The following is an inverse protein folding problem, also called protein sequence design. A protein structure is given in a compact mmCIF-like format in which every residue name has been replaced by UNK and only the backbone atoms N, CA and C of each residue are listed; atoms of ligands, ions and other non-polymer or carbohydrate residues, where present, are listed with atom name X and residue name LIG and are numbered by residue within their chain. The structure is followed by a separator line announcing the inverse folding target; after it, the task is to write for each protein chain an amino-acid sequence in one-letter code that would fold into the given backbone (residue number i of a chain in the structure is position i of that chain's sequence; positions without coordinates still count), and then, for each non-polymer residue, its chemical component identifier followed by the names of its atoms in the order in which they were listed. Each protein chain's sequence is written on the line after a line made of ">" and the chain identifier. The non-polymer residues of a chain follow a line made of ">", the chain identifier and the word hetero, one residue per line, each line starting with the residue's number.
data_IF_880184662206
#
_entry.id   IF_880184662206
#
_cell.length_a   1.000
_cell.length_b   1.000
_cell.length_c   1.000
_cell.angle_alpha   90.00
_cell.angle_beta   90.00
_cell.angle_gamma   90.00
#
_symmetry.space_group_name_H-M   'P 1'
#
loop_
_entity.id
_entity.type
_entity.pdbx_description
1 polymer ?
#
# COMPACT_ATOMS: atom_id res chain seq x y z
N UNK A 1 -7.13 3.00 -11.48
CA UNK A 1 -6.51 4.43 -10.95
C UNK A 1 -7.14 6.00 -11.05
N UNK A 2 -7.73 5.85 -11.93
CA UNK A 2 -8.66 7.08 -12.30
C UNK A 2 -9.41 7.70 -10.94
N UNK A 3 -9.71 7.07 -10.21
CA UNK A 3 -10.66 7.66 -8.85
C UNK A 3 -9.74 8.00 -7.81
N UNK A 4 -8.42 7.83 -8.04
CA UNK A 4 -6.77 8.05 -7.20
C UNK A 4 -6.33 9.26 -7.81
N UNK A 5 -6.73 9.76 -9.18
CA UNK A 5 -6.20 11.44 -9.62
C UNK A 5 -6.09 11.95 -7.77
N UNK A 6 -5.11 12.87 -7.94
CA UNK A 6 -5.11 13.85 -6.96
C UNK A 6 -4.88 13.23 -5.52
N UNK A 7 -4.61 12.15 -5.67
CA UNK A 7 -4.42 11.97 -3.87
C UNK A 7 -2.88 11.11 -3.96
N UNK A 8 -1.78 10.91 -2.92
CA UNK A 8 -1.04 10.39 -2.15
C UNK A 8 -1.34 8.66 -2.69
N UNK A 9 -0.71 7.90 -3.20
CA UNK A 9 -1.51 6.24 -2.89
C UNK A 9 -0.01 5.18 -2.49
N UNK A 10 -0.32 4.57 -1.33
CA UNK A 10 0.94 4.23 -1.15
C UNK A 10 0.36 2.37 -1.30
N UNK A 11 1.10 1.77 -2.24
CA UNK A 11 0.47 0.64 -2.31
C UNK A 11 2.04 -0.36 -1.56
N UNK A 12 0.49 -1.34 -0.60
CA UNK A 12 1.51 -2.18 0.06
C UNK A 12 1.41 -3.93 -0.35
N UNK A 13 2.46 -4.28 -1.38
CA UNK A 13 2.40 -5.57 -1.94
C UNK A 13 2.62 -6.38 -0.61
N UNK A 14 1.65 -7.46 -0.88
CA UNK A 14 2.07 -8.58 0.55
C UNK A 14 1.16 -9.74 0.17
N UNK A 15 1.43 -10.65 1.24
CA UNK A 15 0.44 -11.76 0.97
C UNK A 15 0.47 -12.50 2.30
N UNK A 16 -1.01 -13.37 2.53
CA UNK A 16 -0.90 -13.67 4.25
C UNK A 16 -0.43 -14.96 4.59
N UNK A 17 0.67 -15.30 3.70
CA UNK A 17 1.40 -16.32 4.74
C UNK A 17 2.97 -15.74 4.52
N UNK A 18 3.11 -14.56 4.20
CA UNK A 18 4.61 -14.05 4.86
C UNK A 18 4.71 -13.41 6.10
N UNK A 19 5.55 -13.76 6.80
CA UNK A 19 6.12 -13.60 8.10
C UNK A 19 6.25 -12.10 8.48
N UNK A 20 6.98 -11.64 7.29
CA UNK A 20 7.66 -10.18 7.07
C UNK A 20 6.51 -9.24 6.70
N UNK A 21 5.80 -10.00 6.13
CA UNK A 21 4.26 -9.49 5.73
C UNK A 21 3.38 -8.99 6.72
N UNK A 22 3.36 -9.86 7.65
CA UNK A 22 2.54 -9.92 8.38
C UNK A 22 2.70 -8.67 9.85
N UNK A 23 4.77 -8.93 10.13
CA UNK A 23 4.90 -7.43 10.97
C UNK A 23 5.01 -6.23 10.60
N UNK A 24 4.80 -6.53 9.04
CA UNK A 24 4.49 -4.80 8.58
C UNK A 24 3.22 -4.11 8.83
N UNK A 25 2.41 -5.05 8.91
CA UNK A 25 1.14 -4.89 9.22
C UNK A 25 0.21 -3.56 9.79
N UNK A 26 0.73 -3.99 10.92
CA UNK A 26 0.41 -2.78 11.81
C UNK A 26 1.00 -1.72 11.15
N UNK A 27 1.60 -1.23 11.14
CA UNK A 27 2.77 -0.40 10.64
C UNK A 27 1.44 0.46 9.53
N UNK A 28 1.33 -0.60 8.48
CA UNK A 28 0.35 -0.06 7.60
C UNK A 28 -0.75 0.16 7.97
N UNK A 29 -1.41 0.07 8.96
CA UNK A 29 -3.00 0.51 9.65
C UNK A 29 -2.47 1.52 10.55
N UNK A 30 -1.30 1.55 11.26
CA UNK A 30 -1.23 2.98 11.72
C UNK A 30 -1.10 3.76 10.61
N UNK A 31 -0.72 3.57 9.51
CA UNK A 31 -0.68 5.15 8.48
C UNK A 31 -1.90 5.35 7.82
N UNK A 32 -3.11 3.95 7.77
CA UNK A 32 -3.74 4.45 7.37
C UNK A 32 -4.75 5.12 8.33
N UNK A 33 -4.56 4.95 9.77
CA UNK A 33 -5.30 5.30 10.40
C UNK A 33 -4.87 7.24 10.24
N UNK A 34 -3.61 7.17 10.31
CA UNK A 34 -2.57 9.03 10.62
C UNK A 34 -3.27 9.49 9.58
N UNK A 35 -3.22 9.12 8.42
CA UNK A 35 -3.12 9.54 6.77
C UNK A 35 -4.63 9.69 6.08
N UNK A 36 -5.37 8.37 6.02
CA UNK A 36 -6.60 8.01 5.69
C UNK A 36 -6.86 9.37 5.06
N UNK A 37 -8.12 9.83 3.66
CA UNK A 37 -8.76 11.24 3.58
C UNK A 37 -8.73 11.34 2.46
N UNK A 38 -9.28 12.70 2.17
CA UNK A 38 -8.76 12.81 0.81
C UNK A 38 -8.21 12.74 -0.15
N UNK A 39 -6.79 13.15 0.39
CA UNK A 39 -5.49 13.12 -0.22
C UNK A 39 -4.32 11.94 0.13
N UNK A 40 -4.72 11.01 0.66
CA UNK A 40 -3.89 9.92 1.08
C UNK A 40 -5.06 8.63 0.91
N UNK A 41 -4.95 7.62 0.39
CA UNK A 41 -5.02 6.16 0.27
C UNK A 41 -3.89 5.06 0.50
N UNK A 42 -4.16 4.14 1.24
CA UNK A 42 -3.20 2.88 1.17
C UNK A 42 -3.81 2.13 0.75
N UNK A 43 -3.32 1.41 0.13
CA UNK A 43 -3.94 0.20 -0.48
C UNK A 43 -3.12 -0.87 -0.49
N UNK A 44 -3.76 -2.32 0.09
CA UNK A 44 -3.05 -3.32 0.02
C UNK A 44 -3.36 -4.28 -1.28
N UNK A 45 -2.06 -4.68 -2.06
CA UNK A 45 -1.90 -5.18 -3.05
C UNK A 45 -1.66 -6.72 -2.59
N UNK A 46 -2.67 -7.63 -2.78
CA UNK A 46 -2.18 -8.85 -2.41
C UNK A 46 -1.79 -9.67 -3.25
N UNK A 47 -0.33 -10.26 -3.44
CA UNK A 47 -0.26 -10.72 -4.93
C UNK A 47 0.36 -12.28 -4.17
N UNK A 48 -0.39 -13.52 -4.52
CA UNK A 48 0.48 -14.37 -3.71
C UNK A 48 1.61 -14.91 -4.56
N UNK A 49 2.30 -15.54 -3.23
CA UNK A 49 3.31 -16.34 -4.02
C UNK A 49 2.97 -18.10 -3.96
N UNK A 50 2.00 -18.26 -3.19
CA UNK A 50 1.77 -19.77 -3.03
C UNK A 50 0.26 -20.24 -3.62
N UNK A 51 -0.20 -21.63 -4.25
CA UNK A 51 -1.10 -21.45 -4.62
C UNK A 51 -2.59 -21.46 -3.83
N UNK A 52 -2.33 -21.70 -2.26
CA UNK A 52 -3.74 -21.25 -1.31
C UNK A 52 -3.62 -20.52 -1.25
N UNK A 53 -2.72 -19.04 -1.25
CA UNK A 53 -3.21 -17.84 -1.15
C UNK A 53 -3.73 -16.97 -2.38
N UNK A 54 -4.23 -17.49 -3.55
CA UNK A 54 -4.92 -17.43 -4.58
C UNK A 54 -6.35 -17.41 -3.79
N UNK A 55 -7.01 -18.42 -3.06
CA UNK A 55 -8.10 -18.39 -2.38
C UNK A 55 -8.99 -16.80 -1.75
N UNK A 56 -9.43 -16.76 -2.32
CA UNK A 56 -10.44 -15.16 -2.06
C UNK A 56 -10.74 -15.37 -0.86
N UNK A 57 -11.41 -16.58 -0.33
CA UNK A 57 -11.85 -16.23 1.44
C UNK A 57 -10.53 -16.49 2.11
N UNK A 58 -9.71 -16.97 1.67
CA UNK A 58 -8.67 -17.27 2.68
C UNK A 58 -7.48 -15.84 2.68
N UNK A 59 -8.28 -15.01 1.83
CA UNK A 59 -7.77 -13.60 1.76
C UNK A 59 -8.16 -12.66 2.57
N UNK A 60 -10.25 -12.95 2.48
CA UNK A 60 -10.24 -12.58 3.36
C UNK A 60 -10.55 -12.92 4.76
N UNK A 61 -10.30 -13.53 4.89
CA UNK A 61 -10.03 -13.91 6.49
C UNK A 61 -8.79 -14.13 6.98
N UNK A 62 -7.81 -13.69 6.41
CA UNK A 62 -6.78 -12.73 6.84
C UNK A 62 -6.53 -11.48 7.17
N UNK A 63 -7.77 -10.85 6.26
CA UNK A 63 -7.92 -9.30 6.45
C UNK A 63 -8.61 -9.33 8.05
N UNK A 64 -9.65 -9.96 8.12
CA UNK A 64 -10.36 -9.89 9.39
C UNK A 64 -9.47 -10.36 10.30
N UNK A 65 -8.83 -11.57 10.00
CA UNK A 65 -7.40 -11.98 11.47
C UNK A 65 -6.73 -10.48 11.82
N UNK A 66 -6.31 -9.66 10.43
CA UNK A 66 -5.11 -8.97 10.88
C UNK A 66 -5.86 -7.86 11.32
N UNK A 67 -6.97 -7.45 11.19
CA UNK A 67 -7.62 -6.16 11.16
C UNK A 67 -7.73 -5.22 10.42
N UNK A 68 -7.38 -5.39 9.21
CA UNK A 68 -7.28 -4.85 8.08
C UNK A 68 -8.43 -3.76 7.77
N UNK A 69 -7.74 -2.32 8.03
CA UNK A 69 -9.58 -1.53 7.71
C UNK A 69 -9.10 -0.69 6.23
N UNK A 70 -7.55 -0.72 5.78
CA UNK A 70 -7.63 0.09 3.88
C UNK A 70 -8.19 -1.22 3.49
N UNK A 71 -8.16 -0.42 2.06
CA UNK A 71 -8.53 -1.35 0.86
C UNK A 71 -7.29 -2.63 0.60
N UNK A 72 -8.27 -3.76 0.12
CA UNK A 72 -7.18 -4.69 -0.20
C UNK A 72 -7.51 -5.31 -1.87
N UNK A 73 -7.01 -5.25 -2.68
CA UNK A 73 -6.85 -5.30 -4.20
C UNK A 73 -6.05 -6.71 -4.60
N UNK A 74 -6.87 -8.06 -4.74
CA UNK A 74 -6.39 -9.36 -5.01
C UNK A 74 -5.70 -9.12 -6.71
N UNK A 75 -4.45 -9.61 -6.65
CA UNK A 75 -3.77 -9.58 -7.91
C UNK A 75 -3.12 -10.64 -7.95
N UNK A 76 -3.98 -12.06 -8.52
CA UNK A 76 -3.53 -13.45 -8.37
C UNK A 76 -3.36 -13.77 -9.83
N UNK A 77 -3.43 -12.84 -10.76
CA UNK A 77 -2.05 -12.99 -12.04
C UNK A 77 -1.13 -12.28 -11.75
N UNK A 78 -0.74 -11.61 -10.85
CA UNK A 78 0.51 -10.76 -10.99
C UNK A 78 0.80 -9.40 -11.88
N UNK A 79 -0.90 -8.93 -11.77
CA UNK A 79 -0.49 -7.57 -13.21
C UNK A 79 0.03 -6.77 -12.83
N UNK A 80 -0.38 -5.71 -11.33
CA UNK A 80 0.27 -5.16 -10.60
C UNK A 80 1.26 -5.38 -10.17
N UNK A 81 1.63 -6.55 -10.03
CA UNK A 81 3.30 -6.94 -9.30
C UNK A 81 3.88 -6.31 -10.56
N UNK A 82 3.64 -6.84 -11.70
CA UNK A 82 4.68 -6.54 -12.86
C UNK A 82 4.36 -5.33 -13.56
N UNK A 83 3.37 -4.32 -13.22
CA UNK A 83 3.65 -3.43 -13.22
C UNK A 83 4.47 -2.61 -12.86
N UNK A 84 4.50 -2.87 -11.41
CA UNK A 84 5.29 -1.68 -10.93
C UNK A 84 6.61 -2.83 -10.90
N UNK A 85 7.32 -3.99 -11.53
CA UNK A 85 8.68 -4.05 -11.20
C UNK A 85 9.18 -5.05 -9.90
N UNK A 86 8.13 -5.30 -9.19
CA UNK A 86 7.77 -6.07 -8.54
C UNK A 86 8.78 -7.42 -7.93
N UNK A 87 9.37 -7.67 -6.76
CA UNK A 87 10.42 -8.73 -6.83
C UNK A 87 10.31 -9.30 -5.12
N UNK A 88 9.65 -8.91 -4.72
CA UNK A 88 9.58 -8.63 -2.75
C UNK A 88 8.76 -8.85 -2.45
N UNK A 89 8.26 -9.24 -1.16
CA UNK A 89 7.21 -9.38 0.02
C UNK A 89 7.68 -9.12 1.13
N UNK A 90 7.49 -7.86 1.86
CA UNK A 90 6.30 -6.92 1.22
C UNK A 90 7.31 -5.92 0.84
N UNK A 91 6.71 -5.16 0.00
CA UNK A 91 7.39 -4.18 -0.77
C UNK A 91 5.92 -2.74 -0.75
N UNK A 92 6.78 -1.34 -0.07
CA UNK A 92 5.99 -0.42 -0.79
C UNK A 92 6.42 0.67 -1.43
N UNK A 93 5.49 0.99 -2.69
CA UNK A 93 5.52 1.96 -3.04
C UNK A 93 4.98 2.91 -3.41
N UNK A 94 5.16 4.56 -3.42
CA UNK A 94 4.73 5.85 -2.91
C UNK A 94 4.67 6.27 -4.45
N UNK A 95 3.21 6.97 -4.65
CA UNK A 95 3.14 7.80 -5.56
C UNK A 95 2.60 8.77 -5.79
N UNK A 96 2.85 9.82 -5.99
CA UNK A 96 2.35 11.08 -5.68
C UNK A 96 1.16 11.31 -6.53
N UNK A 97 0.54 12.80 -6.06
CA UNK A 97 -0.52 12.92 -6.69
C UNK A 97 -0.94 13.04 -8.22
N UNK A 98 0.20 12.83 -8.74
CA UNK A 98 0.48 13.08 -10.04
C UNK A 98 0.61 11.50 -11.24
N UNK A 99 0.57 10.39 -10.13
CA UNK A 99 0.50 9.38 -10.80
C UNK A 99 2.01 8.76 -11.11
N UNK A 100 2.91 9.54 -10.12
CA UNK A 100 4.51 9.22 -10.44
C UNK A 100 5.13 8.25 -9.10
N UNK A 101 5.95 8.02 -9.31
CA UNK A 101 6.25 6.57 -8.15
C UNK A 101 7.39 7.62 -7.50
N UNK A 102 7.28 8.16 -6.16
CA UNK A 102 8.76 9.13 -5.69
C UNK A 102 9.49 7.79 -4.69
N UNK A 103 9.18 7.24 -4.12
CA UNK A 103 9.86 6.32 -3.26
C UNK A 103 9.39 4.89 -3.19
N UNK A 104 10.36 3.69 -2.99
CA UNK A 104 9.92 2.29 -3.08
C UNK A 104 10.90 1.87 -1.87
N UNK A 105 10.67 0.92 -1.61
CA UNK A 105 10.70 0.12 -0.17
C UNK A 105 10.69 -1.19 -0.08
N UNK A 106 11.97 -2.23 -0.44
CA UNK A 106 11.68 -3.63 0.21
C UNK A 106 11.37 -4.29 1.39
N UNK A 107 10.76 -4.97 2.10
CA UNK A 107 11.16 -5.80 2.98
C UNK A 107 10.42 -4.81 4.08
N UNK A 108 10.98 -5.00 5.33
CA UNK A 108 10.51 -4.65 6.71
C UNK A 108 11.56 -2.71 6.89
N UNK A 109 10.82 -2.81 7.68
CA UNK A 109 11.61 -1.34 8.23
C UNK A 109 11.39 -0.08 7.46
N UNK A 110 12.13 0.63 7.98
CA UNK A 110 12.31 2.11 7.21
C UNK A 110 10.56 2.77 7.63
N UNK A 111 9.89 2.69 8.78
CA UNK A 111 8.84 2.78 8.26
C UNK A 111 8.95 4.90 8.89
N UNK A 112 10.27 5.40 9.59
CA UNK A 112 9.51 7.02 10.00
C UNK A 112 10.43 7.44 8.75
N UNK A 113 11.12 6.60 7.43
CA UNK A 113 11.30 7.14 6.31
C UNK A 113 10.03 7.27 5.56
N UNK A 114 9.23 6.37 5.71
CA UNK A 114 8.22 6.71 4.37
C UNK A 114 7.06 7.68 5.24
N UNK A 115 6.99 7.55 6.57
CA UNK A 115 5.95 8.55 6.63
C UNK A 115 7.05 9.65 6.48
N UNK A 116 7.79 10.08 6.27
CA UNK A 116 8.52 11.67 5.95
C UNK A 116 8.06 11.74 4.42
N UNK A 117 8.57 10.67 3.83
CA UNK A 117 7.99 10.38 2.79
C UNK A 117 6.59 11.34 2.37
N UNK A 118 5.45 10.57 3.11
CA UNK A 118 4.22 10.39 2.84
C UNK A 118 4.15 11.88 3.46
N UNK A 119 4.29 12.85 4.19
CA UNK A 119 3.99 13.73 4.82
C UNK A 119 4.46 14.94 3.74
N UNK A 120 5.96 14.69 3.04
CA UNK A 120 6.29 15.57 2.24
C UNK A 120 5.34 15.82 1.01
N UNK A 121 4.69 14.62 0.10
CA UNK A 121 3.89 14.58 -0.83
C UNK A 121 2.59 14.93 -0.33
N UNK A 122 2.31 14.61 0.75
CA UNK A 122 0.88 15.50 0.87
C UNK A 122 0.98 17.06 1.62
N UNK A 123 2.31 17.48 1.95
CA UNK A 123 2.67 18.95 1.35
C UNK A 123 2.62 19.29 0.20
N UNK A 124 2.99 18.40 -0.33
CA UNK A 124 3.19 19.20 -1.98
C UNK A 124 1.55 19.36 -2.60
N UNK A 125 0.77 18.33 -2.45
CA UNK A 125 -0.76 18.80 -2.52
C UNK A 125 -1.65 19.59 -1.94
N UNK A 126 -1.01 19.60 -0.40
CA UNK A 126 -1.18 20.96 0.00
C UNK A 126 -1.36 22.55 -0.31
N UNK A 127 -0.21 22.75 -0.96
CA UNK A 127 0.38 23.68 -1.46
C UNK A 127 -0.16 24.44 -3.25
N UNK A 128 -0.86 22.95 -3.37
CA UNK A 128 -1.36 23.62 -4.89
C UNK A 128 -3.22 24.02 -4.44
N UNK A 129 -3.45 24.18 -3.29
CA UNK A 129 -4.54 24.63 -3.06
C UNK A 129 -5.08 25.37 -2.25
N UNK A 130 -4.91 25.83 -1.94
CA UNK A 130 -5.61 25.58 -1.49
C UNK A 130 -6.61 25.90 -1.64
N UNK A 131 -6.20 25.13 -1.30
CA UNK A 131 -6.44 24.47 -1.69
C UNK A 131 -7.07 24.26 -2.48
N UNK A 132 -6.90 24.02 -2.96
CA UNK A 132 -6.94 23.60 -3.90
C UNK A 132 -7.28 23.01 -3.79
#
# INVERSE_FOLDING_TARGET
>A
MEGLKGKVVLLEFWTFDCVNCIRTLPHMSRLHRMYAGDRFVLIGVHTPEFEFEKDPDNVASAVKRFRIEYPVAIDNENVTWRLYGNQYWPRQTLIDARGRVRWEHAGEGDYEKLQEEIRALLKETGTTGPDR
#
